data_IF_564128509610
#
_entry.id   IF_564128509610
#
_cell.length_a   1.000
_cell.length_b   1.000
_cell.length_c   1.000
_cell.angle_alpha   90.00
_cell.angle_beta   90.00
_cell.angle_gamma   90.00
#
_symmetry.space_group_name_H-M   'P 1'
#
loop_
_entity.id
_entity.type
_entity.pdbx_description
1 polymer ?
#
# COMPACT_ATOMS: atom_id res chain seq x y z
N UNK A 1 -4.40 19.66 -5.02
CA UNK A 1 -4.97 19.18 -4.26
C UNK A 1 -5.28 17.53 -3.89
N UNK A 2 -4.78 16.85 -4.92
CA UNK A 2 -5.05 15.18 -4.69
C UNK A 2 -3.74 14.89 -3.79
N UNK A 3 -2.93 15.50 -3.48
CA UNK A 3 -1.54 14.89 -2.83
C UNK A 3 -1.96 14.66 -0.92
N UNK A 4 -2.56 15.63 -0.98
CA UNK A 4 -3.35 15.60 0.41
C UNK A 4 -4.28 14.71 1.10
N UNK A 5 -5.24 14.32 -0.01
CA UNK A 5 -5.96 13.59 0.42
C UNK A 5 -4.95 11.73 0.58
N UNK A 6 -3.97 11.64 -0.48
CA UNK A 6 -3.52 10.15 -0.47
C UNK A 6 -2.35 10.37 1.03
N UNK A 7 -2.07 11.60 1.35
CA UNK A 7 -1.39 11.36 2.65
C UNK A 7 -1.93 11.21 4.02
N UNK A 8 -3.01 11.50 3.76
CA UNK A 8 -4.39 11.03 4.99
C UNK A 8 -4.67 9.62 4.92
N UNK A 9 -5.10 8.91 3.86
CA UNK A 9 -5.50 7.46 3.44
C UNK A 9 -4.36 7.15 3.52
N UNK A 10 -2.81 6.88 3.60
CA UNK A 10 -1.44 6.81 3.60
C UNK A 10 -1.29 6.47 5.44
N UNK A 11 -1.17 7.64 6.00
CA UNK A 11 -1.48 7.61 7.77
C UNK A 11 -2.17 6.88 8.21
N UNK A 12 -3.28 6.72 7.82
CA UNK A 12 -4.58 6.09 8.50
C UNK A 12 -4.22 4.74 8.23
N UNK A 13 -3.97 4.26 7.08
CA UNK A 13 -3.92 2.67 6.52
C UNK A 13 -2.59 1.85 7.36
N UNK A 14 -1.68 2.93 7.38
CA UNK A 14 -0.36 2.69 8.46
C UNK A 14 -0.52 3.04 9.88
N UNK A 15 -1.48 3.34 10.57
CA UNK A 15 -1.75 3.36 11.94
C UNK A 15 -2.90 2.63 12.16
N UNK A 16 -3.98 2.53 11.41
CA UNK A 16 -4.99 1.87 11.90
C UNK A 16 -5.26 0.25 10.79
N UNK A 17 -3.98 0.58 9.85
CA UNK A 17 -4.17 -0.93 9.25
C UNK A 17 -5.86 -0.56 8.06
N UNK A 18 -6.18 -1.30 7.57
CA UNK A 18 -7.54 -1.06 6.45
C UNK A 18 -7.77 -2.31 5.71
N UNK A 19 -8.33 -2.08 4.58
CA UNK A 19 -8.36 -3.73 3.83
C UNK A 19 -7.52 -3.81 2.89
N UNK A 20 -7.46 -4.72 2.01
CA UNK A 20 -6.33 -5.07 1.04
C UNK A 20 -6.93 -4.20 -0.41
N UNK A 21 -8.24 -3.94 -0.57
CA UNK A 21 -8.31 -2.81 -1.26
C UNK A 21 -7.87 -1.64 -1.31
N UNK A 22 -7.87 -0.89 0.04
CA UNK A 22 -7.17 0.14 0.37
C UNK A 22 -5.84 -0.12 0.09
N UNK A 23 -5.41 -0.92 0.73
CA UNK A 23 -3.47 -1.24 0.35
C UNK A 23 -3.51 -0.79 -1.24
N UNK A 24 -3.65 -2.01 -2.09
CA UNK A 24 -3.81 -1.79 -3.24
C UNK A 24 -4.30 -0.04 -4.19
N UNK A 25 -5.40 0.50 -3.66
CA UNK A 25 -5.73 1.63 -4.21
C UNK A 25 -4.83 2.76 -3.50
N UNK A 26 -4.10 2.76 -2.60
CA UNK A 26 -2.48 3.09 -2.06
C UNK A 26 -1.13 2.89 -2.96
N UNK A 27 -1.12 1.87 -3.10
CA UNK A 27 -0.25 1.12 -4.22
C UNK A 27 -0.61 2.14 -6.02
N UNK A 28 -1.57 1.98 -5.98
CA UNK A 28 -1.56 2.31 -7.16
C UNK A 28 -1.60 4.10 -7.74
N UNK A 29 -1.85 4.94 -6.49
CA UNK A 29 -1.39 6.46 -6.09
C UNK A 29 -0.43 6.47 -6.23
N UNK A 30 0.36 5.70 -5.42
CA UNK A 30 2.20 6.05 -5.02
C UNK A 30 2.59 5.78 -6.15
N UNK A 31 2.73 4.37 -7.56
CA UNK A 31 2.89 4.45 -8.59
C UNK A 31 2.46 5.99 -10.07
N UNK A 32 1.71 5.93 -9.85
CA UNK A 32 0.93 7.31 -10.30
C UNK A 32 1.92 8.80 -9.98
N UNK A 33 2.15 8.93 -8.75
CA UNK A 33 3.27 9.38 -8.11
C UNK A 33 4.63 9.42 -8.51
N UNK A 34 5.01 8.15 -8.74
CA UNK A 34 6.59 7.47 -8.64
C UNK A 34 7.19 7.58 -7.36
N UNK A 35 6.33 7.31 -6.68
CA UNK A 35 7.07 6.99 -5.21
C UNK A 35 7.06 5.95 -4.82
N UNK A 36 8.32 5.39 -5.11
CA UNK A 36 8.73 4.11 -4.76
C UNK A 36 9.32 3.80 -3.08
N UNK A 37 9.77 4.57 -2.55
CA UNK A 37 10.08 4.84 -1.06
C UNK A 37 8.90 4.19 -0.33
N UNK A 38 8.18 5.46 -0.55
CA UNK A 38 6.57 5.28 0.30
C UNK A 38 6.08 3.64 0.04
N UNK A 39 6.02 3.30 -1.42
CA UNK A 39 5.66 2.32 -1.57
C UNK A 39 5.85 0.81 -1.08
N UNK A 40 7.71 0.37 -0.61
CA UNK A 40 8.40 -0.41 0.04
C UNK A 40 7.64 -0.05 1.27
N UNK A 41 7.86 1.37 2.17
CA UNK A 41 7.33 1.65 3.26
C UNK A 41 6.10 0.66 3.35
N UNK A 42 5.21 0.78 2.23
CA UNK A 42 3.87 0.70 2.86
C UNK A 42 3.76 -0.97 2.49
N UNK A 43 4.55 -1.67 1.62
CA UNK A 43 4.78 -2.83 1.53
C UNK A 43 4.32 -3.78 2.77
N UNK A 44 6.34 -3.19 3.22
CA UNK A 44 6.19 -3.74 4.61
C UNK A 44 5.48 -3.96 5.80
N UNK A 45 4.59 -2.38 5.64
CA UNK A 45 3.37 -2.73 6.62
C UNK A 45 2.62 -3.56 6.20
N UNK A 46 1.85 -3.56 5.29
CA UNK A 46 0.89 -4.46 4.88
C UNK A 46 1.16 -6.00 5.07
N UNK A 47 2.45 -6.17 4.70
CA UNK A 47 3.14 -7.56 4.96
C UNK A 47 2.92 -8.04 6.48
N UNK A 48 3.48 -7.33 7.37
CA UNK A 48 3.11 -7.30 8.49
C UNK A 48 1.44 -7.60 8.89
N UNK A 49 1.04 -6.33 9.18
CA UNK A 49 -0.77 -5.95 9.02
C UNK A 49 -1.34 -7.72 8.73
N UNK A 50 -1.05 -7.99 7.52
CA UNK A 50 -1.85 -9.15 6.97
C UNK A 50 -0.95 -10.39 7.25
N UNK A 51 0.50 -10.65 7.99
CA UNK A 51 1.03 -11.78 7.96
C UNK A 51 0.17 -12.60 8.69
N UNK A 52 -0.75 -12.78 9.04
CA UNK A 52 -2.03 -13.96 9.13
C UNK A 52 -2.92 -14.38 7.96
N UNK A 53 -2.89 -13.70 6.79
CA UNK A 53 -3.86 -13.21 6.17
C UNK A 53 -3.29 -13.10 5.01
N UNK A 54 -2.81 -14.29 4.45
CA UNK A 54 -2.32 -14.51 2.67
C UNK A 54 -3.03 -14.12 2.29
N UNK A 55 -4.43 -14.80 1.75
CA UNK A 55 -5.23 -13.89 0.88
C UNK A 55 -5.47 -12.87 0.61
N UNK A 56 -5.43 -11.87 2.08
CA UNK A 56 -5.05 -10.37 1.63
C UNK A 56 -3.74 -10.00 0.76
N UNK A 57 -3.02 -10.81 1.45
CA UNK A 57 -1.51 -10.40 0.64
C UNK A 57 -1.57 -10.61 -0.80
N UNK A 58 -2.46 -11.50 -1.12
CA UNK A 58 -2.37 -11.94 -2.66
C UNK A 58 -3.18 -11.18 -3.36
N UNK A 59 -3.85 -10.12 -2.82
CA UNK A 59 -4.89 -8.80 -3.53
C UNK A 59 -3.90 -8.06 -3.50
N UNK A 60 -2.87 -7.35 -2.54
CA UNK A 60 -2.02 -6.33 -2.05
C UNK A 60 -1.18 -6.53 -3.26
N UNK A 61 -0.31 -7.37 -3.28
CA UNK A 61 1.08 -7.88 -3.83
C UNK A 61 1.01 -7.31 -5.24
N UNK A 62 0.38 -7.53 -6.41
CA UNK A 62 -0.06 -7.26 -7.78
C UNK A 62 0.29 -5.64 -8.09
N UNK A 63 -0.45 -4.65 -6.74
CA UNK A 63 -0.36 -3.74 -6.91
C UNK A 63 0.91 -2.81 -6.25
N UNK A 64 0.98 -3.54 -5.23
CA UNK A 64 2.84 -3.39 -4.64
C UNK A 64 3.76 -3.46 -5.97
N UNK A 65 3.48 -4.56 -6.83
CA UNK A 65 4.56 -5.11 -7.42
C UNK A 65 4.35 -4.05 -8.66
N UNK A 66 3.39 -3.47 -9.58
CA UNK A 66 3.09 -2.67 -10.29
C UNK A 66 3.71 -1.49 -10.01
N UNK A 67 4.21 -1.49 -9.01
CA UNK A 67 5.02 -0.33 -8.20
C UNK A 67 6.97 -0.07 -8.12
N UNK A 68 6.91 -1.08 -8.20
CA UNK A 68 8.55 -1.48 -7.36
C UNK A 68 8.53 -1.63 -6.19
N UNK A 69 7.30 -2.08 -5.31
CA UNK A 69 7.59 -2.11 -3.46
C UNK A 69 7.22 -3.30 -3.33
N UNK A 70 7.81 -4.88 -4.42
CA UNK A 70 8.03 -6.26 -4.74
C UNK A 70 9.47 -5.95 -5.31
N UNK A 71 10.45 -6.75 -4.47
CA UNK A 71 11.91 -6.73 -5.01
C UNK A 71 11.84 -8.35 -5.87
#
# INVERSE_FOLDING_TARGET
MVNTMVTGLEDELMSEGGTPERWAQLFKVLGVLGDRDRAKAAWAKAQADFADDAAALAIIRPAAAAVGAVE
#
